data_IF_009770446412
#
_entry.id   IF_009770446412
#
_cell.length_a   1.000
_cell.length_b   1.000
_cell.length_c   1.000
_cell.angle_alpha   90.00
_cell.angle_beta   90.00
_cell.angle_gamma   90.00
#
_symmetry.space_group_name_H-M   'P 1'
#
loop_
_entity.id
_entity.type
_entity.pdbx_description
1 polymer ?
#
# COMPACT_ATOMS: atom_id res chain seq x y z
N UNK A 1 -10.57 -10.50 -9.57
CA UNK A 1 -10.73 -8.80 -10.42
C UNK A 1 -11.59 -8.34 -10.23
N UNK A 2 -11.74 -6.76 -9.93
CA UNK A 2 -12.71 -5.87 -9.56
C UNK A 2 -13.36 -5.31 -11.13
N UNK A 3 -14.47 -5.58 -11.32
CA UNK A 3 -14.88 -5.16 -12.37
C UNK A 3 -15.60 -3.73 -12.41
N UNK A 4 -15.02 -2.98 -13.45
CA UNK A 4 -14.85 -1.05 -13.77
C UNK A 4 -16.41 -0.60 -13.22
N UNK A 5 -17.69 -1.25 -13.53
CA UNK A 5 -19.17 -0.45 -13.02
C UNK A 5 -18.48 -0.32 -11.10
N UNK A 6 -18.88 -1.93 -10.48
CA UNK A 6 -18.05 -1.60 -9.09
C UNK A 6 -17.23 -0.79 -8.87
N UNK A 7 -16.05 -0.81 -9.12
CA UNK A 7 -15.21 0.66 -9.06
C UNK A 7 -15.87 2.11 -9.21
N UNK A 8 -16.54 2.22 -10.12
CA UNK A 8 -16.88 3.05 -10.14
C UNK A 8 -18.04 3.76 -9.07
N UNK A 9 -19.21 2.92 -8.73
CA UNK A 9 -20.20 3.11 -7.74
C UNK A 9 -19.24 3.41 -6.74
N UNK A 10 -18.42 2.40 -6.49
CA UNK A 10 -17.55 2.94 -4.75
C UNK A 10 -16.98 4.26 -4.67
N UNK A 11 -16.39 4.61 -6.06
CA UNK A 11 -16.00 6.53 -6.11
C UNK A 11 -17.20 7.05 -5.66
N UNK A 12 -18.42 6.83 -6.42
CA UNK A 12 -19.29 8.12 -6.71
C UNK A 12 -19.70 8.14 -4.93
N UNK A 13 -20.35 6.57 -4.62
CA UNK A 13 -21.02 6.59 -3.36
C UNK A 13 -19.78 7.60 -2.67
N UNK A 14 -18.20 7.27 -2.04
CA UNK A 14 -17.12 7.54 -1.46
C UNK A 14 -17.56 9.51 -1.78
N UNK A 15 -17.56 10.01 -2.70
CA UNK A 15 -17.80 11.54 -3.69
C UNK A 15 -18.76 11.60 -2.54
N UNK A 16 -20.12 11.22 -2.81
CA UNK A 16 -21.54 11.55 -2.68
C UNK A 16 -21.45 11.65 -0.45
N UNK A 17 -20.69 10.89 -0.27
CA UNK A 17 -20.98 11.10 1.02
C UNK A 17 -19.51 11.73 2.23
N UNK A 18 -18.78 12.50 1.31
CA UNK A 18 -18.30 13.23 1.71
C UNK A 18 -16.80 12.58 1.95
N UNK A 19 -16.23 11.14 1.93
CA UNK A 19 -15.95 10.14 2.21
C UNK A 19 -14.39 9.14 1.72
N UNK A 20 -13.85 8.69 2.36
CA UNK A 20 -12.66 7.67 1.40
C UNK A 20 -13.23 6.32 1.52
N UNK A 21 -12.89 5.98 0.06
CA UNK A 21 -13.56 4.71 -0.82
C UNK A 21 -12.06 4.21 -0.59
N UNK A 22 -12.54 2.70 -0.20
CA UNK A 22 -11.30 1.99 0.31
C UNK A 22 -11.31 0.75 -0.46
N UNK A 23 -10.45 0.10 -1.09
CA UNK A 23 -11.03 -1.08 -1.77
C UNK A 23 -9.44 -1.94 -1.99
N UNK A 24 -9.60 -2.74 -0.73
CA UNK A 24 -8.71 -4.01 -0.73
C UNK A 24 -8.16 -4.39 -1.61
N UNK A 25 -6.82 -5.26 -2.16
CA UNK A 25 -6.62 -6.01 -3.03
C UNK A 25 -5.19 -6.72 -2.73
N UNK A 26 -5.57 -8.23 -2.69
CA UNK A 26 -4.33 -8.91 -2.76
C UNK A 26 -2.59 -8.92 -3.55
N UNK A 27 -1.90 -9.10 -3.04
CA UNK A 27 -0.98 -8.98 -4.21
C UNK A 27 -1.04 -10.09 -5.34
N UNK A 28 -0.56 -9.95 -6.37
CA UNK A 28 -0.67 -10.55 -7.28
C UNK A 28 -1.87 -10.89 -8.24
N UNK A 29 -2.87 -10.01 -7.93
CA UNK A 29 -4.40 -9.98 -8.14
C UNK A 29 -3.61 -8.94 -9.88
N UNK A 30 -4.34 -9.33 -11.01
CA UNK A 30 -3.91 -8.39 -11.97
C UNK A 30 -4.41 -6.99 -12.21
N UNK A 31 -3.76 -6.07 -12.74
CA UNK A 31 -4.14 -4.56 -12.85
C UNK A 31 -5.05 -4.94 -13.71
N UNK A 32 -6.61 -4.76 -12.47
CA UNK A 32 -7.96 -4.43 -13.37
C UNK A 32 -8.05 -3.29 -13.14
N UNK A 33 -9.28 -2.52 -13.43
CA UNK A 33 -9.57 -1.88 -13.46
C UNK A 33 -9.66 -0.93 -12.31
N UNK A 34 -9.20 0.96 -11.70
CA UNK A 34 -9.18 1.49 -10.68
C UNK A 34 -9.44 2.87 -11.18
N UNK A 35 -10.57 4.02 -10.25
CA UNK A 35 -11.00 5.12 -9.87
C UNK A 35 -10.21 5.49 -9.13
N UNK A 36 -8.89 4.63 -8.17
CA UNK A 36 -8.53 5.83 -6.98
C UNK A 36 -7.58 6.53 -7.43
N UNK A 37 -7.54 7.86 -6.44
CA UNK A 37 -6.89 8.71 -6.79
C UNK A 37 -5.15 8.34 -6.16
N UNK A 38 -5.09 7.36 -5.36
CA UNK A 38 -3.63 7.22 -4.58
C UNK A 38 -3.74 5.58 -4.56
N UNK A 39 -2.68 4.85 -5.21
CA UNK A 39 -2.34 3.27 -5.41
C UNK A 39 -1.63 3.19 -4.14
N UNK A 40 -1.32 2.30 -3.17
CA UNK A 40 -0.64 2.09 -2.06
C UNK A 40 -0.12 0.39 -2.12
N UNK A 41 0.90 -0.27 -2.06
CA UNK A 41 1.51 -1.40 -1.26
C UNK A 41 1.86 -1.06 0.39
N UNK A 42 1.23 -2.21 0.74
CA UNK A 42 2.32 -2.66 2.22
C UNK A 42 2.39 -3.69 2.28
N UNK A 43 4.05 -3.79 2.96
CA UNK A 43 4.68 -4.70 2.76
C UNK A 43 5.06 -4.63 4.31
N UNK A 44 5.51 -6.23 4.90
CA UNK A 44 5.90 -6.60 6.27
C UNK A 44 7.04 -6.12 5.99
N UNK A 45 7.58 -5.75 7.57
CA UNK A 45 9.15 -5.88 8.01
C UNK A 45 9.46 -6.75 9.04
N UNK A 46 10.93 -7.48 9.53
CA UNK A 46 11.20 -7.57 10.65
C UNK A 46 10.54 -6.74 11.68
N UNK A 47 10.10 -7.08 12.38
CA UNK A 47 9.92 -5.79 13.74
C UNK A 47 11.29 -5.78 14.42
N UNK A 48 11.65 -4.79 15.15
CA UNK A 48 12.96 -4.33 15.87
C UNK A 48 13.43 -4.82 17.23
N UNK A 49 12.70 -6.71 17.33
CA UNK A 49 12.50 -7.64 18.80
C UNK A 49 14.58 -7.88 18.18
N UNK A 50 14.91 -7.64 19.51
CA UNK A 50 16.70 -8.43 19.49
C UNK A 50 16.42 -9.51 20.13
N UNK A 51 15.50 -10.11 20.66
CA UNK A 51 15.72 -11.17 21.51
C UNK A 51 14.95 -12.42 21.40
N UNK A 52 15.34 -13.39 21.55
CA UNK A 52 14.23 -14.65 21.33
C UNK A 52 12.99 -14.03 22.16
N UNK A 53 11.47 -14.65 21.08
CA UNK A 53 10.46 -13.92 21.64
C UNK A 53 9.99 -12.22 21.77
N UNK A 54 11.14 -11.75 21.50
CA UNK A 54 10.73 -10.10 21.32
C UNK A 54 10.81 -10.66 20.16
N UNK A 55 9.04 -9.39 19.26
CA UNK A 55 8.79 -9.53 18.25
C UNK A 55 8.84 -7.43 17.93
N UNK A 56 9.77 -6.40 18.93
CA UNK A 56 9.82 -5.95 19.04
C UNK A 56 8.12 -4.80 18.16
N UNK A 57 8.81 -3.94 17.77
CA UNK A 57 7.46 -2.63 17.19
C UNK A 57 7.42 -3.10 15.64
N UNK A 58 6.06 -3.42 15.32
CA UNK A 58 5.50 -3.68 14.29
C UNK A 58 6.14 -2.86 12.91
N UNK A 59 6.50 -3.14 12.10
CA UNK A 59 7.48 -2.36 10.79
C UNK A 59 6.40 -2.88 9.55
N UNK A 60 6.44 -1.80 8.57
CA UNK A 60 6.29 -2.10 7.33
C UNK A 60 6.69 -1.20 6.35
N UNK A 61 6.96 -1.68 5.18
CA UNK A 61 7.60 -0.51 3.87
C UNK A 61 5.69 -0.18 3.03
N UNK A 62 5.85 1.44 3.24
CA UNK A 62 4.92 1.77 2.27
C UNK A 62 5.06 1.78 1.07
N UNK A 63 4.38 1.57 0.02
CA UNK A 63 4.86 2.31 -1.57
C UNK A 63 3.40 2.75 -2.26
N UNK A 64 3.82 4.10 -2.13
CA UNK A 64 2.85 5.06 -2.99
C UNK A 64 3.20 4.42 -4.25
N UNK A 65 2.18 3.82 -5.31
CA UNK A 65 2.68 3.51 -6.50
C UNK A 65 2.01 4.23 -7.69
N UNK A 66 0.82 5.22 -7.38
CA UNK A 66 -0.09 6.07 -7.97
C UNK A 66 -0.42 7.56 -6.79
N UNK A 67 -0.36 8.48 -7.58
CA UNK A 67 -1.03 9.60 -6.73
C UNK A 67 -1.06 10.74 -7.73
N UNK A 68 -2.63 10.88 -7.81
CA UNK A 68 -2.79 12.32 -8.58
C UNK A 68 -2.44 13.57 -8.26
N UNK A 69 -1.29 13.89 -8.94
CA UNK A 69 -1.06 15.77 -8.33
C UNK A 69 0.35 14.89 -7.64
N UNK A 70 0.78 13.74 -7.32
CA UNK A 70 2.19 14.01 -6.54
C UNK A 70 2.82 12.51 -7.15
N UNK A 71 4.28 12.73 -6.98
CA UNK A 71 5.08 11.28 -6.86
C UNK A 71 4.91 10.42 -6.19
N UNK A 72 5.63 8.75 -6.96
CA UNK A 72 5.39 7.83 -6.39
C UNK A 72 6.55 7.45 -5.26
N UNK A 73 6.49 6.77 -4.11
CA UNK A 73 7.26 7.07 -3.19
C UNK A 73 7.36 6.16 -2.21
N UNK A 74 8.61 5.48 -1.40
CA UNK A 74 8.20 4.54 -0.40
C UNK A 74 9.01 5.00 0.97
N UNK A 75 8.44 4.26 1.63
CA UNK A 75 8.67 4.53 3.47
C UNK A 75 8.55 3.27 3.93
N UNK A 76 9.81 3.18 4.87
CA UNK A 76 9.81 2.01 5.94
C UNK A 76 9.31 3.17 7.20
N UNK A 77 8.02 2.49 7.73
CA UNK A 77 7.51 2.62 9.02
C UNK A 77 7.16 1.42 10.01
N UNK A 78 7.14 2.15 11.52
CA UNK A 78 6.97 1.96 12.74
C UNK A 78 5.99 2.53 13.48
N UNK A 79 5.28 1.17 13.97
CA UNK A 79 3.97 1.41 14.89
C UNK A 79 4.74 1.82 16.61
N UNK A 80 4.27 2.63 17.51
CA UNK A 80 4.59 2.81 18.51
C UNK A 80 3.18 2.55 19.46
N UNK A 81 3.34 1.23 19.74
CA UNK A 81 2.18 1.22 20.36
C UNK A 81 1.56 1.69 21.46
N UNK A 82 2.69 1.90 22.31
CA UNK A 82 2.32 2.87 23.80
C UNK A 82 1.96 4.94 23.15
N UNK A 83 2.48 4.68 22.43
CA UNK A 83 2.13 6.41 21.83
C UNK A 83 1.28 6.48 20.56
N UNK A 84 0.22 4.79 20.10
CA UNK A 84 -0.65 5.01 19.22
C UNK A 84 -0.58 5.77 17.79
N UNK A 85 0.67 5.82 17.80
CA UNK A 85 1.87 6.45 16.31
C UNK A 85 2.19 5.57 15.80
N UNK A 86 2.19 6.22 14.24
CA UNK A 86 3.06 5.55 13.20
C UNK A 86 3.94 6.54 12.50
N UNK A 87 5.05 5.91 12.81
CA UNK A 87 6.43 7.06 12.39
C UNK A 87 7.41 6.23 11.39
N UNK A 88 7.72 7.39 10.63
CA UNK A 88 8.71 6.82 9.91
C UNK A 88 10.24 6.37 10.85
N UNK A 89 10.73 4.79 10.24
CA UNK A 89 11.60 4.38 11.01
C UNK A 89 12.90 4.89 10.43
N UNK A 90 13.33 5.48 11.46
CA UNK A 90 15.07 5.99 11.50
C UNK A 90 15.42 5.42 11.29
N UNK A 91 16.06 4.25 11.34
CA UNK A 91 17.05 3.51 10.27
C UNK A 91 16.70 3.39 8.79
N UNK A 92 15.56 3.82 8.28
CA UNK A 92 15.44 3.57 6.58
C UNK A 92 15.91 5.26 6.13
N UNK A 93 16.11 4.48 4.73
CA UNK A 93 16.07 5.68 2.87
C UNK A 93 14.88 5.60 2.77
N UNK A 94 14.47 6.60 2.50
CA UNK A 94 13.43 6.94 2.03
C UNK A 94 13.67 7.15 0.39
N UNK A 95 13.28 6.10 -0.36
CA UNK A 95 13.73 5.73 -1.48
C UNK A 95 12.63 5.97 -2.57
N UNK A 96 12.35 6.30 -3.85
CA UNK A 96 11.57 6.27 -5.31
C UNK A 96 10.72 5.11 -4.72
N UNK A 97 9.88 4.86 -4.99
CA UNK A 97 9.01 4.17 -5.30
C UNK A 97 9.70 3.02 -6.66
N UNK A 98 9.70 1.65 -6.22
CA UNK A 98 10.43 0.82 -7.46
C UNK A 98 9.01 0.52 -8.41
N UNK A 99 9.23 0.70 -9.87
CA UNK A 99 7.91 0.62 -10.48
C UNK A 99 7.48 -1.12 -10.02
N UNK A 100 6.32 -1.17 -10.30
CA UNK A 100 5.72 -2.58 -10.00
C UNK A 100 6.46 -3.32 -11.15
N UNK A 101 6.56 -4.62 -10.26
CA UNK A 101 7.59 -5.85 -11.20
C UNK A 101 6.18 -6.37 -12.38
N UNK A 102 6.93 -6.13 -13.44
CA UNK A 102 5.93 -6.24 -14.82
C UNK A 102 5.80 -8.10 -14.70
N UNK A 103 4.07 -8.42 -14.72
CA UNK A 103 3.41 -9.85 -14.77
C UNK A 103 3.86 -9.84 -15.95
N UNK A 104 4.75 -10.76 -16.66
CA UNK A 104 4.71 -11.23 -17.95
C UNK A 104 3.76 -12.14 -18.00
N UNK A 105 2.65 -11.85 -18.73
CA UNK A 105 1.67 -12.52 -18.98
C UNK A 105 2.65 -13.86 -20.36
N UNK A 106 2.44 -15.19 -19.53
CA UNK A 106 2.89 -16.48 -20.05
C UNK A 106 1.73 -16.77 -21.04
N UNK A 107 1.89 -16.44 -22.36
CA UNK A 107 0.65 -16.94 -23.40
C UNK A 107 0.83 -17.98 -23.31
N UNK A 108 -0.28 -18.74 -22.53
CA UNK A 108 -0.66 -20.70 -22.99
C UNK A 108 -1.18 -20.31 -24.16
N UNK A 109 -0.26 -21.39 -25.35
CA UNK A 109 -0.75 -21.49 -26.57
C UNK A 109 -1.80 -22.47 -26.41
#
# INVERSE_FOLDING_TARGET
EADPESVRRLQLAAESGGGIGLLLRREGEAEGASAALTRWRVGMLAGSGGAANDLGDPRWRLDLLRSRGGRPQSWQVVWRGAAERLELDAGAEQDLAAPPARVSRRRSR
#
